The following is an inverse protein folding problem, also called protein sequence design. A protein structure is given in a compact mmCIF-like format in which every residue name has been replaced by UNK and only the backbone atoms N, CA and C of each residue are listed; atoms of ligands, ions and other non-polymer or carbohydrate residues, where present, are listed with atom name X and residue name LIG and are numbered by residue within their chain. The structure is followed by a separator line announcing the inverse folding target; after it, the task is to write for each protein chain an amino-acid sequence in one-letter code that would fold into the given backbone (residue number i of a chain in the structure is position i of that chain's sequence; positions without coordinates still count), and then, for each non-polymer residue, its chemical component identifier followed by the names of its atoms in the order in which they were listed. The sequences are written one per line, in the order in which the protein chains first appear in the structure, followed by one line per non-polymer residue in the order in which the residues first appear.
data_IF_000479972355
#
_entry.id   IF_000479972355
#
_cell.length_a   1.000
_cell.length_b   1.000
_cell.length_c   1.000
_cell.angle_alpha   90.00
_cell.angle_beta   90.00
_cell.angle_gamma   90.00
#
_symmetry.space_group_name_H-M   'P 1'
#
loop_
_entity.id
_entity.type
_entity.pdbx_description
1 polymer ?
#
# COMPACT_ATOMS: atom_id res chain seq x y z
N UNK A 1 -19.12 -13.21 3.29
CA UNK A 1 -18.04 -13.50 2.38
C UNK A 1 -17.22 -14.18 3.59
N UNK A 2 -17.20 -14.26 4.74
CA UNK A 2 -15.75 -14.71 5.61
C UNK A 2 -16.45 -16.02 6.38
N UNK A 3 -17.40 -17.39 5.34
CA UNK A 3 -17.53 -18.45 6.57
C UNK A 3 -16.50 -19.39 6.66
N UNK A 4 -15.32 -19.29 5.54
CA UNK A 4 -14.40 -20.19 5.34
C UNK A 4 -13.06 -20.08 6.01
N UNK A 5 -13.12 -19.19 6.14
CA UNK A 5 -11.44 -18.47 6.52
C UNK A 5 -11.66 -18.15 8.42
N UNK A 6 -11.47 -19.09 9.53
CA UNK A 6 -11.20 -18.37 10.38
C UNK A 6 -9.92 -17.92 11.02
N UNK A 7 -9.99 -16.95 9.72
CA UNK A 7 -9.00 -15.48 10.27
C UNK A 7 -9.25 -15.01 11.18
N UNK A 8 -8.71 -14.85 12.78
CA UNK A 8 -9.14 -14.16 14.00
C UNK A 8 -8.53 -13.05 14.12
N UNK A 9 -7.37 -12.93 13.74
CA UNK A 9 -6.22 -12.26 14.05
C UNK A 9 -5.06 -12.32 12.85
N UNK A 10 -4.16 -11.11 12.64
CA UNK A 10 -3.35 -11.00 12.13
C UNK A 10 -1.89 -10.26 12.65
N UNK A 11 -0.98 -10.91 13.08
CA UNK A 11 0.30 -10.05 13.76
C UNK A 11 1.07 -9.70 13.12
N UNK A 12 1.92 -8.68 12.81
CA UNK A 12 3.26 -8.22 12.51
C UNK A 12 3.82 -7.31 13.35
N UNK A 13 5.02 -7.94 13.98
CA UNK A 13 5.75 -7.03 15.07
C UNK A 13 4.62 -6.09 16.05
N UNK A 14 4.62 -5.33 16.67
CA UNK A 14 3.56 -4.66 17.20
C UNK A 14 2.38 -4.38 16.47
N UNK A 15 2.06 -4.51 15.58
CA UNK A 15 0.80 -4.27 14.88
C UNK A 15 -0.19 -5.63 15.09
N UNK A 16 -1.16 -5.56 16.03
CA UNK A 16 -2.41 -6.60 16.14
C UNK A 16 -3.87 -6.08 15.07
N UNK A 17 -3.85 -6.86 13.82
CA UNK A 17 -5.21 -6.74 13.96
C UNK A 17 -6.02 -8.00 14.55
N UNK A 18 -7.41 -7.74 14.67
CA UNK A 18 -8.03 -8.63 15.03
C UNK A 18 -9.49 -8.52 14.42
N UNK A 19 -9.66 -9.34 13.78
CA UNK A 19 -11.12 -9.87 12.89
C UNK A 19 -12.36 -10.76 14.26
N UNK A 20 -13.53 -9.45 13.84
CA UNK A 20 -14.76 -9.82 14.29
C UNK A 20 -15.88 -10.01 13.78
N UNK A 21 -16.83 -10.86 13.72
CA UNK A 21 -18.21 -10.59 13.14
C UNK A 21 -18.94 -8.75 13.10
N UNK A 22 -18.37 -7.81 14.54
CA UNK A 22 -18.89 -6.95 14.35
C UNK A 22 -20.16 -6.82 15.10
N UNK A 23 -20.68 -8.05 15.37
CA UNK A 23 -21.67 -7.54 16.63
C UNK A 23 -21.34 -7.23 17.98
N UNK A 24 -22.13 -6.76 18.64
CA UNK A 24 -21.93 -6.35 19.96
C UNK A 24 -21.31 -7.36 21.02
N UNK A 25 -22.09 -8.11 20.96
CA UNK A 25 -21.04 -9.65 21.74
C UNK A 25 -20.00 -9.36 21.12
N UNK A 26 -19.55 -10.00 20.03
CA UNK A 26 -17.78 -10.03 19.18
C UNK A 26 -16.82 -9.02 19.58
N UNK A 27 -17.50 -7.68 19.98
CA UNK A 27 -16.22 -6.42 20.29
C UNK A 27 -16.55 -6.75 22.21
N UNK A 28 -17.64 -7.38 22.47
CA UNK A 28 -17.46 -6.97 24.07
C UNK A 28 -16.24 -8.56 25.01
N UNK A 29 -16.49 -9.34 23.87
CA UNK A 29 -15.54 -10.29 23.94
C UNK A 29 -14.31 -10.27 23.75
N UNK A 30 -14.16 -9.45 22.78
CA UNK A 30 -12.54 -8.79 22.31
C UNK A 30 -11.81 -8.13 23.20
N UNK A 31 -12.65 -7.56 24.00
CA UNK A 31 -12.83 -6.10 25.12
C UNK A 31 -11.81 -7.22 25.88
N UNK A 32 -12.68 -8.16 26.53
CA UNK A 32 -12.77 -9.44 27.99
C UNK A 32 -11.68 -9.91 27.41
N UNK A 33 -11.02 -10.29 26.40
CA UNK A 33 -9.22 -11.11 25.93
C UNK A 33 -8.38 -10.08 26.05
N UNK A 34 -8.73 -9.05 25.59
CA UNK A 34 -7.39 -7.82 25.50
C UNK A 34 -6.71 -7.80 27.37
N UNK A 35 -8.46 -7.33 27.86
CA UNK A 35 -8.34 -7.49 29.47
C UNK A 35 -7.24 -8.41 30.30
N UNK A 36 -7.96 -9.97 29.92
CA UNK A 36 -7.32 -10.82 30.38
C UNK A 36 -5.62 -10.97 29.74
N UNK A 37 -5.42 -10.96 28.50
CA UNK A 37 -4.03 -10.80 28.07
C UNK A 37 -3.06 -9.62 28.80
N UNK A 38 -3.72 -8.47 29.00
CA UNK A 38 -3.10 -7.73 30.16
C UNK A 38 -2.47 -8.03 31.41
N UNK A 39 -4.09 -8.73 32.17
CA UNK A 39 -3.31 -8.99 33.60
C UNK A 39 -2.52 -10.23 33.23
N UNK A 40 -2.03 -11.04 32.52
CA UNK A 40 -1.16 -12.40 32.40
C UNK A 40 0.31 -11.86 31.85
N UNK A 41 0.50 -10.54 30.71
CA UNK A 41 1.11 -10.46 29.83
C UNK A 41 2.05 -8.70 30.48
N UNK A 42 1.02 -7.88 31.61
CA UNK A 42 1.52 -6.86 31.67
C UNK A 42 1.15 -5.70 30.66
N UNK A 43 1.47 -6.47 28.99
CA UNK A 43 1.18 -5.49 27.90
C UNK A 43 0.03 -4.60 28.26
N UNK A 44 -0.07 -3.38 27.52
CA UNK A 44 -1.49 -2.79 27.45
C UNK A 44 -1.22 -2.16 26.40
N UNK A 45 -2.67 -1.71 25.80
CA UNK A 45 -2.91 -1.48 24.04
C UNK A 45 -3.23 -0.36 24.60
N UNK A 46 -2.38 0.73 23.08
CA UNK A 46 -2.19 1.98 24.14
C UNK A 46 -3.96 2.42 22.88
N UNK A 47 -4.89 3.07 23.45
CA UNK A 47 -5.98 3.61 22.94
C UNK A 47 -6.30 4.44 22.02
N UNK A 48 -5.25 5.53 21.99
CA UNK A 48 -4.79 6.41 21.30
C UNK A 48 -4.41 5.91 19.63
N UNK A 49 -3.40 5.01 19.51
CA UNK A 49 -3.25 4.26 18.52
C UNK A 49 -4.14 2.91 18.19
N UNK A 50 -5.64 2.95 18.81
CA UNK A 50 -6.44 1.96 18.84
C UNK A 50 -7.35 2.17 18.05
N UNK A 51 -7.86 2.29 16.43
CA UNK A 51 -8.80 1.91 15.81
C UNK A 51 -9.87 0.98 15.13
N UNK A 52 -11.20 1.12 15.38
CA UNK A 52 -12.19 0.31 14.80
C UNK A 52 -12.54 0.39 13.36
N UNK A 53 -12.63 -0.72 12.64
CA UNK A 53 -12.95 -0.55 11.70
C UNK A 53 -14.63 -1.35 11.23
N UNK A 54 -15.43 -0.88 11.04
CA UNK A 54 -17.02 -1.43 10.42
C UNK A 54 -17.06 -1.63 9.19
N UNK A 55 -17.18 -2.76 8.46
CA UNK A 55 -17.87 -2.94 7.22
C UNK A 55 -19.55 -3.10 6.91
N UNK A 56 -20.66 -2.71 6.60
CA UNK A 56 -21.74 -2.91 5.81
C UNK A 56 -22.21 -2.65 7.07
N UNK A 57 -21.98 -1.43 7.98
CA UNK A 57 -23.00 -0.83 8.55
C UNK A 57 -23.25 0.72 8.22
N UNK A 58 -24.69 1.55 8.38
CA UNK A 58 -24.40 3.25 8.12
C UNK A 58 -23.28 3.84 9.12
N UNK A 59 -22.85 4.99 8.73
CA UNK A 59 -21.91 6.12 9.24
C UNK A 59 -22.30 6.25 10.63
N UNK A 60 -23.90 6.57 11.30
CA UNK A 60 -24.33 7.33 12.21
C UNK A 60 -23.85 5.52 13.37
N UNK A 61 -24.62 4.48 12.81
CA UNK A 61 -24.29 2.98 13.42
C UNK A 61 -22.78 2.57 13.78
N UNK A 62 -21.98 3.51 13.14
CA UNK A 62 -20.70 3.02 12.98
C UNK A 62 -20.00 3.83 14.26
N UNK A 63 -20.32 4.97 14.12
CA UNK A 63 -19.76 6.17 15.42
C UNK A 63 -20.39 5.79 16.70
N UNK A 64 -21.79 5.48 16.82
CA UNK A 64 -22.09 5.01 17.90
C UNK A 64 -21.60 4.11 18.21
N UNK A 65 -21.38 3.55 17.98
CA UNK A 65 -20.80 1.73 18.33
C UNK A 65 -18.93 2.22 18.81
N UNK A 66 -18.66 2.44 17.92
CA UNK A 66 -17.15 2.71 18.51
C UNK A 66 -17.26 3.95 19.36
N UNK A 67 -17.93 5.07 19.55
CA UNK A 67 -18.18 5.82 20.98
C UNK A 67 -18.44 4.91 22.18
N UNK A 68 -19.34 3.97 21.87
CA UNK A 68 -20.00 2.93 23.13
C UNK A 68 -18.29 1.85 23.82
N UNK A 69 -18.02 1.37 22.83
CA UNK A 69 -16.36 0.92 23.30
C UNK A 69 -15.07 1.19 22.90
N UNK A 70 -15.17 3.03 23.49
CA UNK A 70 -14.04 3.79 23.41
C UNK A 70 -13.03 3.91 22.42
N UNK A 71 -13.32 3.14 20.88
CA UNK A 71 -12.62 3.48 20.16
C UNK A 71 -12.73 4.38 19.20
N UNK A 72 -11.37 4.73 18.46
CA UNK A 72 -11.39 5.74 17.37
C UNK A 72 -11.83 4.77 16.84
N UNK A 73 -12.86 5.56 15.67
CA UNK A 73 -13.50 5.35 14.16
C UNK A 73 -12.48 5.15 13.00
N UNK A 74 -11.89 4.35 12.41
CA UNK A 74 -11.02 4.55 11.50
C UNK A 74 -11.89 4.41 10.34
N UNK A 75 -11.59 5.31 8.85
CA UNK A 75 -11.85 5.17 8.01
C UNK A 75 -11.24 4.01 7.03
N UNK A 76 -11.86 3.07 6.25
CA UNK A 76 -11.10 2.50 5.60
C UNK A 76 -10.20 2.92 4.06
N UNK A 77 -8.94 3.33 4.83
CA UNK A 77 -7.96 3.97 4.11
C UNK A 77 -6.53 3.57 4.83
N UNK A 78 -6.66 2.37 5.93
CA UNK A 78 -5.51 2.65 6.93
C UNK A 78 -4.33 1.88 6.01
N UNK A 79 -3.11 2.19 6.25
CA UNK A 79 -2.13 1.68 5.71
C UNK A 79 -1.45 0.55 6.40
N UNK A 80 -1.72 -0.97 6.53
CA UNK A 80 -1.16 -2.17 6.49
C UNK A 80 -0.01 -2.61 5.95
N UNK A 81 1.27 -2.25 6.83
CA UNK A 81 2.55 -2.81 6.03
C UNK A 81 3.35 -1.76 5.34
N UNK A 82 2.56 -0.55 5.71
CA UNK A 82 2.84 0.37 3.81
C UNK A 82 2.01 0.69 2.74
N UNK A 83 1.31 -0.31 2.70
CA UNK A 83 -0.57 -0.19 1.79
C UNK A 83 -1.75 -0.28 2.05
N UNK A 84 -2.37 0.27 1.77
CA UNK A 84 -4.18 0.74 2.00
C UNK A 84 -4.84 -0.92 2.08
N UNK A 85 -5.14 -0.83 2.99
CA UNK A 85 -6.34 -1.77 3.23
C UNK A 85 -7.67 -1.05 2.58
N UNK A 86 -7.77 -1.92 1.41
CA UNK A 86 -9.13 -1.41 0.87
C UNK A 86 -10.33 -2.88 0.91
N UNK A 87 -11.46 -2.26 1.56
CA UNK A 87 -12.90 -3.54 1.34
C UNK A 87 -13.46 -3.43 -0.06
N UNK A 88 -12.80 -3.01 -1.18
CA UNK A 88 -13.19 -2.59 -2.81
C UNK A 88 -12.01 -2.35 -3.55
N UNK A 89 -12.38 -1.85 -4.72
CA UNK A 89 -11.65 -1.35 -6.03
C UNK A 89 -10.31 -0.69 -5.59
N UNK A 90 -9.63 -0.68 -6.06
CA UNK A 90 -8.52 0.52 -5.65
C UNK A 90 -8.85 1.77 -6.47
N UNK A 91 -8.98 2.70 -5.36
CA UNK A 91 -9.11 4.15 -6.10
C UNK A 91 -7.36 4.20 -6.59
N UNK A 92 -7.80 5.74 -7.28
CA UNK A 92 -6.60 6.85 -7.57
C UNK A 92 -6.10 7.64 -6.33
N UNK A 93 -6.73 7.63 -5.12
CA UNK A 93 -6.60 8.70 -4.27
C UNK A 93 -6.14 7.49 -3.52
N UNK A 94 -6.45 5.90 -3.31
CA UNK A 94 -5.23 5.06 -2.46
C UNK A 94 -4.18 4.68 -2.81
N UNK A 95 -3.71 5.16 -3.85
CA UNK A 95 -2.83 5.03 -5.08
C UNK A 95 -2.11 6.17 -4.35
N UNK A 96 -1.71 7.76 -4.10
CA UNK A 96 -1.30 8.60 -3.86
C UNK A 96 -0.17 8.79 -2.74
N UNK A 97 -0.01 7.96 -1.48
CA UNK A 97 0.69 7.23 -1.03
C UNK A 97 1.84 6.58 -1.79
N UNK A 98 2.13 5.81 -2.87
CA UNK A 98 2.90 5.28 -3.37
C UNK A 98 3.41 6.39 -4.66
N UNK A 99 2.71 7.06 -4.81
CA UNK A 99 3.11 8.48 -5.66
C UNK A 99 4.01 9.43 -4.30
N UNK A 100 3.69 9.84 -3.56
CA UNK A 100 4.00 10.55 -2.88
C UNK A 100 5.60 10.27 -2.50
N UNK A 101 5.85 8.72 -1.64
CA UNK A 101 6.83 8.10 -1.63
C UNK A 101 7.88 8.75 -2.45
N UNK A 102 7.54 7.62 -3.37
CA UNK A 102 7.80 8.21 -5.15
C UNK A 102 8.94 9.54 -5.34
N UNK A 103 8.31 10.37 -5.08
CA UNK A 103 8.40 11.86 -5.23
C UNK A 103 9.62 12.34 -4.29
N UNK A 104 8.81 12.14 -2.74
CA UNK A 104 10.51 12.41 -1.97
C UNK A 104 11.47 11.40 -2.00
N UNK A 105 11.63 10.75 -2.47
CA UNK A 105 12.45 9.81 -2.86
C UNK A 105 13.69 10.82 -4.15
N UNK A 106 12.95 10.98 -5.02
CA UNK A 106 13.50 11.81 -6.19
C UNK A 106 14.00 12.85 -5.59
N UNK A 107 13.12 13.89 -4.86
CA UNK A 107 13.97 15.02 -4.10
C UNK A 107 15.00 14.64 -3.64
N UNK A 108 14.67 13.47 -2.59
CA UNK A 108 16.07 13.67 -1.90
C UNK A 108 16.97 13.26 -2.66
N UNK A 109 17.32 12.34 -4.09
CA UNK A 109 18.40 12.25 -4.34
C UNK A 109 18.76 12.94 -5.57
N UNK A 110 18.13 13.97 -6.10
CA UNK A 110 18.21 15.38 -6.77
C UNK A 110 18.85 16.17 -5.75
N UNK A 111 19.17 15.93 -4.89
CA UNK A 111 19.88 17.10 -4.16
C UNK A 111 21.02 16.39 -3.95
N UNK A 112 21.54 15.40 -4.34
CA UNK A 112 22.82 14.24 -4.19
C UNK A 112 23.65 14.58 -5.88
N UNK A 113 23.03 15.67 -6.75
CA UNK A 113 23.35 15.53 -8.18
C UNK A 113 23.82 14.04 -8.68
N UNK A 114 23.32 12.85 -8.80
CA UNK A 114 23.81 12.11 -9.30
C UNK A 114 23.94 11.90 -10.42
N UNK A 115 24.56 11.03 -10.99
CA UNK A 115 25.01 10.75 -12.45
C UNK A 115 23.91 9.71 -13.29
N UNK A 116 23.98 10.04 -14.24
CA UNK A 116 22.53 9.59 -15.39
C UNK A 116 22.51 7.93 -14.99
N UNK A 117 23.98 6.87 -15.05
CA UNK A 117 24.14 5.76 -14.59
C UNK A 117 23.30 5.43 -13.14
N UNK A 118 23.92 6.63 -12.28
CA UNK A 118 23.59 6.52 -10.91
C UNK A 118 21.94 6.62 -10.89
N UNK A 119 20.92 7.23 -11.59
CA UNK A 119 19.97 7.72 -11.49
C UNK A 119 19.13 6.82 -12.03
N UNK A 120 19.39 5.29 -13.43
CA UNK A 120 18.95 4.61 -13.89
C UNK A 120 18.92 3.17 -12.41
N UNK A 121 20.17 2.86 -12.19
CA UNK A 121 20.82 1.52 -11.09
C UNK A 121 19.30 2.54 -9.87
N UNK A 122 19.28 3.77 -9.71
CA UNK A 122 17.98 3.68 -8.42
C UNK A 122 17.01 3.44 -8.69
N UNK A 123 16.62 4.13 -10.10
CA UNK A 123 15.30 3.85 -10.61
C UNK A 123 14.89 1.86 -10.67
N UNK A 124 16.21 1.16 -11.36
CA UNK A 124 16.04 -0.09 -10.90
C UNK A 124 15.89 -1.10 -9.72
N UNK A 125 16.41 -0.26 -8.49
CA UNK A 125 16.82 -0.81 -7.42
C UNK A 125 15.60 -0.58 -6.29
N UNK A 126 15.21 0.56 -6.86
CA UNK A 126 14.68 1.45 -5.12
C UNK A 126 12.95 1.65 -5.75
N UNK A 127 13.01 2.02 -7.06
CA UNK A 127 11.57 2.28 -7.68
C UNK A 127 10.69 0.76 -8.25
N UNK A 128 11.62 0.26 -8.49
CA UNK A 128 11.11 -1.08 -9.16
C UNK A 128 10.35 -1.64 -7.41
N UNK A 129 11.29 -1.80 -6.45
CA UNK A 129 11.14 -2.98 -5.57
C UNK A 129 10.04 -2.19 -4.68
N UNK A 130 9.88 -0.94 -4.67
CA UNK A 130 8.39 -0.19 -4.42
C UNK A 130 7.28 -0.35 -4.85
N UNK A 131 7.09 0.14 -6.16
CA UNK A 131 6.16 -0.55 -7.24
C UNK A 131 5.98 -1.72 -6.93
N UNK A 132 6.90 -2.80 -7.22
CA UNK A 132 6.79 -4.16 -7.13
C UNK A 132 5.76 -4.70 -5.79
N UNK A 133 6.01 -4.00 -4.44
CA UNK A 133 5.57 -4.42 -3.28
C UNK A 133 3.57 -4.13 -3.54
N UNK A 134 3.57 -3.02 -4.53
CA UNK A 134 2.18 -2.64 -4.15
C UNK A 134 1.58 -3.60 -5.27
N UNK A 135 2.13 -3.87 -6.24
CA UNK A 135 1.55 -4.84 -7.69
C UNK A 135 1.40 -6.22 -6.96
N UNK A 136 2.53 -6.30 -6.11
CA UNK A 136 2.27 -8.01 -5.55
C UNK A 136 1.02 -8.09 -4.56
N UNK A 137 0.18 -7.18 -4.48
CA UNK A 137 -1.01 -6.69 -3.61
C UNK A 137 -1.96 -6.55 -4.40
N UNK A 138 -1.96 -5.57 -5.00
CA UNK A 138 -3.31 -4.99 -6.20
C UNK A 138 -2.78 -4.93 -7.19
N UNK A 139 -4.22 -5.10 -8.58
CA UNK A 139 -3.89 -4.49 -9.61
C UNK A 139 -3.73 -2.78 -9.70
N UNK A 140 -3.09 -1.93 -10.13
CA UNK A 140 -2.69 -0.93 -9.99
C UNK A 140 -3.50 -0.35 -11.22
N UNK A 141 -4.47 1.11 -11.22
CA UNK A 141 -4.98 1.66 -12.29
C UNK A 141 -4.00 1.75 -13.45
N UNK A 142 -3.99 1.96 -14.82
CA UNK A 142 -2.97 2.40 -15.78
C UNK A 142 -2.77 3.78 -16.14
N UNK A 143 -3.53 4.67 -15.04
CA UNK A 143 -2.89 6.06 -15.24
C UNK A 143 -2.19 6.34 -14.20
N UNK A 144 -1.81 5.43 -13.17
CA UNK A 144 -1.04 5.04 -11.52
C UNK A 144 0.53 4.90 -12.14
N UNK A 145 0.07 3.64 -13.00
CA UNK A 145 1.68 3.11 -13.99
C UNK A 145 1.69 4.41 -14.42
N UNK A 146 1.38 4.73 -15.42
CA UNK A 146 1.67 5.92 -16.05
C UNK A 146 2.18 7.15 -15.54
N UNK A 147 2.26 7.52 -14.32
CA UNK A 147 2.57 8.65 -13.23
C UNK A 147 3.88 8.02 -12.77
N UNK A 148 3.70 6.46 -11.88
CA UNK A 148 5.21 6.27 -11.94
C UNK A 148 5.96 5.92 -12.93
N UNK A 149 5.51 5.34 -14.15
CA UNK A 149 6.73 5.56 -15.25
C UNK A 149 6.99 7.26 -15.62
N UNK A 150 6.65 7.88 -15.39
CA UNK A 150 6.72 9.57 -15.83
C UNK A 150 7.86 10.23 -15.23
N UNK A 151 7.61 10.07 -13.58
CA UNK A 151 8.24 10.16 -12.59
C UNK A 151 9.74 9.30 -13.00
N UNK A 152 9.30 7.73 -12.61
CA UNK A 152 11.14 7.11 -13.30
C UNK A 152 11.93 8.11 -14.21
N UNK A 153 11.23 8.51 -15.24
CA UNK A 153 11.68 8.54 -16.65
C UNK A 153 12.30 10.14 -16.65
N UNK A 154 11.46 11.23 -15.68
CA UNK A 154 11.81 12.54 -14.79
C UNK A 154 13.42 12.67 -14.10
N UNK A 155 12.98 11.76 -13.36
CA UNK A 155 14.33 11.75 -12.72
C UNK A 155 15.79 10.71 -13.37
N UNK A 156 15.41 9.96 -14.05
CA UNK A 156 16.76 9.27 -14.80
C UNK A 156 17.33 10.43 -15.83
N UNK A 157 16.17 11.15 -16.54
CA UNK A 157 16.60 12.63 -17.54
C UNK A 157 17.05 13.57 -17.03
N UNK A 158 16.96 13.96 -15.28
CA UNK A 158 17.65 15.04 -14.75
C UNK A 158 16.45 16.21 -14.78
N UNK A 159 15.54 15.87 -14.87
CA UNK A 159 14.43 16.89 -14.89
C UNK A 159 13.72 17.61 -13.99
N UNK A 160 13.69 18.56 -13.50
CA UNK A 160 13.54 19.01 -12.07
C UNK A 160 12.12 19.56 -11.77
N UNK A 161 11.42 19.76 -10.82
CA UNK A 161 10.32 19.90 -10.59
C UNK A 161 9.35 21.26 -11.22
N UNK A 162 8.05 20.64 -11.54
CA UNK A 162 7.37 20.67 -12.77
C UNK A 162 7.72 21.35 -14.17
N UNK A 163 8.63 20.92 -14.56
CA UNK A 163 9.42 20.52 -16.38
C UNK A 163 8.79 19.30 -16.41
N UNK A 164 8.32 19.47 -18.09
CA UNK A 164 8.04 18.30 -18.84
C UNK A 164 9.00 17.62 -19.22
N UNK A 165 9.32 16.88 -19.61
CA UNK A 165 10.93 16.21 -20.37
C UNK A 165 9.79 16.79 -21.80
N UNK A 166 10.55 17.49 -22.77
CA UNK A 166 10.10 18.03 -24.16
C UNK A 166 9.93 16.55 -24.75
N UNK A 167 10.99 15.88 -24.61
CA UNK A 167 10.36 14.67 -25.80
C UNK A 167 9.99 13.44 -24.23
N UNK A 168 8.69 13.06 -24.61
CA UNK A 168 8.04 12.17 -24.19
C UNK A 168 9.15 10.52 -24.13
N UNK A 169 10.13 10.39 -24.08
CA UNK A 169 11.12 9.17 -24.43
C UNK A 169 10.27 8.35 -24.09
N UNK A 170 8.95 7.53 -24.68
CA UNK A 170 7.93 6.80 -24.65
C UNK A 170 8.65 5.78 -23.34
N UNK A 171 8.39 5.53 -22.43
CA UNK A 171 8.81 4.85 -21.15
C UNK A 171 9.21 3.03 -22.04
N UNK A 172 8.01 2.86 -23.11
CA UNK A 172 8.35 1.33 -23.91
C UNK A 172 9.41 1.14 -24.71
N UNK A 173 10.46 2.64 -25.00
CA UNK A 173 11.67 2.31 -25.35
C UNK A 173 12.80 2.12 -24.11
N UNK A 174 12.54 2.51 -22.44
CA UNK A 174 13.14 2.27 -21.72
C UNK A 174 13.25 0.69 -21.61
N UNK A 175 12.05 0.02 -21.77
CA UNK A 175 11.80 -1.80 -21.55
C UNK A 175 12.92 -2.33 -22.49
N UNK A 176 13.04 -1.70 -23.26
CA UNK A 176 13.43 -2.91 -23.97
C UNK A 176 15.36 -3.33 -23.86
N UNK A 177 15.52 -4.53 -24.26
CA UNK A 177 16.48 -5.12 -23.66
C UNK A 177 17.95 -4.14 -23.72
N UNK A 178 19.19 -4.56 -23.17
CA UNK A 178 20.01 -3.80 -23.00
C UNK A 178 20.90 -3.30 -24.51
N UNK A 179 20.16 -3.93 -25.23
CA UNK A 179 20.49 -3.92 -26.70
C UNK A 179 19.83 -3.17 -27.34
N UNK A 180 19.82 -1.82 -27.05
CA UNK A 180 19.37 -0.67 -27.65
C UNK A 180 18.15 0.39 -26.34
N UNK A 181 17.98 -0.53 -25.35
CA UNK A 181 16.85 0.13 -24.10
C UNK A 181 17.45 -0.29 -22.54
N UNK A 182 16.95 0.21 -21.69
CA UNK A 182 17.70 0.38 -20.16
C UNK A 182 17.02 -1.10 -19.88
N UNK A 183 16.27 -1.98 -20.19
CA UNK A 183 16.20 -3.64 -19.87
C UNK A 183 15.09 -3.21 -18.93
N UNK A 184 14.06 -2.44 -18.30
CA UNK A 184 13.04 -2.18 -17.44
C UNK A 184 12.05 -3.33 -17.88
N UNK A 185 11.14 -3.80 -16.73
CA UNK A 185 10.02 -4.24 -16.95
C UNK A 185 8.67 -3.33 -17.53
N UNK A 186 7.65 -3.72 -18.52
CA UNK A 186 6.66 -3.34 -18.75
C UNK A 186 5.75 -3.28 -17.55
N UNK A 187 5.93 -2.47 -16.61
CA UNK A 187 4.71 -2.57 -15.21
C UNK A 187 3.55 -2.84 -15.30
N UNK A 188 2.97 -2.55 -16.37
CA UNK A 188 1.69 -3.28 -16.46
C UNK A 188 1.69 -4.61 -16.73
N UNK A 189 2.49 -5.39 -18.17
CA UNK A 189 2.68 -6.66 -18.07
C UNK A 189 3.32 -7.37 -16.98
N UNK A 190 3.62 -6.77 -16.20
CA UNK A 190 4.39 -7.43 -14.65
C UNK A 190 3.03 -7.15 -13.66
N UNK A 191 1.93 -6.25 -13.57
CA UNK A 191 1.46 -6.37 -12.54
C UNK A 191 0.09 -7.46 -12.68
N UNK A 192 -0.23 -7.77 -14.19
CA UNK A 192 -0.82 -8.83 -14.56
C UNK A 192 -0.23 -10.21 -13.99
N UNK A 193 0.88 -10.51 -14.35
CA UNK A 193 1.66 -11.87 -13.64
C UNK A 193 2.09 -11.77 -12.02
N UNK A 194 1.92 -10.71 -11.39
CA UNK A 194 1.80 -10.57 -10.12
C UNK A 194 0.53 -11.42 -9.62
N UNK A 195 -0.65 -11.22 -10.18
CA UNK A 195 -2.15 -10.88 -10.24
C UNK A 195 -2.33 -12.67 -10.20
N UNK A 196 -2.29 -13.33 -11.38
CA UNK A 196 -1.91 -14.30 -11.98
C UNK A 196 -1.61 -15.81 -11.10
N UNK A 197 -0.42 -15.28 -10.31
CA UNK A 197 0.82 -16.12 -9.49
C UNK A 197 -0.59 -15.79 -8.29
N UNK A 198 -1.07 -15.16 -8.02
CA UNK A 198 -2.23 -15.20 -6.64
C UNK A 198 -3.29 -16.28 -7.22
N UNK A 199 -4.15 -15.98 -8.29
CA UNK A 199 -5.00 -16.80 -8.90
C UNK A 199 -4.45 -18.59 -8.55
N UNK A 200 -2.96 -18.57 -9.27
CA UNK A 200 -2.55 -20.25 -9.33
C UNK A 200 -2.65 -20.15 -8.12
N UNK A 201 -2.18 -19.81 -6.46
CA UNK A 201 -1.63 -20.24 -5.27
C UNK A 201 -2.28 -20.43 -4.56
N UNK A 202 -3.85 -20.07 -4.92
CA UNK A 202 -4.58 -20.08 -4.46
C UNK A 202 -6.35 -20.98 -4.85
N UNK A 203 -5.19 -22.02 -6.30
CA UNK A 203 -6.13 -22.46 -6.89
C UNK A 203 -5.49 -24.19 -6.70
#
# INVERSE_FOLDING_TARGET
MCKGIQLTHLCFADDLLVFSDGSNFGIQDLQRILAQFKKVSGLKSNPSKCEVFFGGLETVERQVRAARYGYQLGEFLVRYLGVPLISGKLSLAACQPLIDKMVAKVKSWQAKALSYEGNIELVGKVFYSLTQFWMSVFLLPKSVIKEVERICSNFIWGVGEGLKLRANVVWQKLTYPKKGGLGFRDLWSWNQACMTRHIWLNS
#
